data_IF_036299711254
#
_entry.id   IF_036299711254
#
_cell.length_a   1.000
_cell.length_b   1.000
_cell.length_c   1.000
_cell.angle_alpha   90.00
_cell.angle_beta   90.00
_cell.angle_gamma   90.00
#
_symmetry.space_group_name_H-M   'P 1'
#
loop_
_entity.id
_entity.type
_entity.pdbx_description
1 polymer ?
#
# COMPACT_ATOMS: atom_id res chain seq x y z
N UNK A 1 -42.97 7.96 -40.15
CA UNK A 1 -41.90 9.81 -39.79
C UNK A 1 -43.11 10.58 -39.06
N UNK A 2 -42.68 10.91 -38.19
CA UNK A 2 -43.69 11.56 -37.67
C UNK A 2 -42.98 12.61 -36.45
N UNK A 3 -42.74 14.07 -36.62
CA UNK A 3 -41.74 14.98 -35.99
C UNK A 3 -42.85 15.82 -35.01
N UNK A 4 -41.87 15.18 -33.47
CA UNK A 4 -42.74 15.95 -32.35
C UNK A 4 -41.64 16.90 -31.61
N UNK A 5 -41.23 17.89 -31.99
CA UNK A 5 -40.00 19.00 -31.35
C UNK A 5 -40.56 19.46 -30.36
N UNK A 6 -39.70 19.63 -29.33
CA UNK A 6 -40.05 21.15 -28.59
C UNK A 6 -40.98 20.47 -26.78
N UNK A 7 -39.67 20.44 -25.86
CA UNK A 7 -39.62 21.63 -25.27
C UNK A 7 -38.24 21.97 -23.81
N UNK A 8 -37.71 22.46 -24.33
CA UNK A 8 -36.86 22.88 -23.05
C UNK A 8 -37.21 23.67 -22.12
N UNK A 9 -36.73 23.00 -20.87
CA UNK A 9 -36.83 23.58 -19.27
C UNK A 9 -35.96 23.60 -18.71
N UNK A 10 -35.52 25.16 -18.71
CA UNK A 10 -34.13 25.52 -18.00
C UNK A 10 -35.05 25.84 -16.58
N UNK A 11 -34.24 25.43 -15.89
CA UNK A 11 -34.51 25.66 -13.71
C UNK A 11 -33.27 26.19 -13.46
N UNK A 12 -33.03 27.08 -13.45
CA UNK A 12 -31.81 27.69 -12.74
C UNK A 12 -32.60 27.64 -11.54
N UNK A 13 -31.86 27.29 -10.07
CA UNK A 13 -32.13 27.31 -8.63
C UNK A 13 -30.86 27.81 -7.76
N UNK A 14 -31.10 29.23 -7.92
CA UNK A 14 -30.61 29.78 -6.40
C UNK A 14 -31.14 29.39 -5.37
N UNK A 15 -30.24 29.65 -4.49
CA UNK A 15 -30.35 29.54 -2.98
C UNK A 15 -28.76 29.27 -2.34
N UNK A 16 -28.76 30.59 -2.03
CA UNK A 16 -27.37 31.35 -0.84
C UNK A 16 -28.24 31.54 0.33
N UNK A 17 -27.95 30.33 1.57
CA UNK A 17 -28.08 30.83 2.98
C UNK A 17 -26.86 30.45 3.77
N UNK A 18 -26.43 31.58 3.99
CA UNK A 18 -25.52 32.05 4.94
C UNK A 18 -26.01 31.57 6.71
N UNK A 19 -25.40 31.14 7.03
CA UNK A 19 -25.24 30.66 8.98
C UNK A 19 -23.97 30.45 9.60
N UNK A 20 -23.57 31.39 10.05
CA UNK A 20 -22.09 31.66 10.77
C UNK A 20 -22.74 32.00 12.09
N UNK A 21 -23.02 30.85 12.87
CA UNK A 21 -22.61 30.98 14.52
C UNK A 21 -22.40 30.05 15.45
N UNK A 22 -21.21 30.18 16.09
CA UNK A 22 -21.31 29.19 17.20
C UNK A 22 -19.75 28.38 17.67
N UNK A 23 -18.71 29.05 18.33
CA UNK A 23 -17.65 28.38 19.22
C UNK A 23 -18.12 28.04 20.53
N UNK A 24 -18.38 27.16 20.15
CA UNK A 24 -18.43 26.42 22.14
C UNK A 24 -17.13 25.13 22.04
N UNK A 25 -16.70 25.63 22.96
CA UNK A 25 -15.61 24.69 23.62
C UNK A 25 -15.72 23.17 23.93
N UNK A 26 -15.22 22.17 23.49
CA UNK A 26 -14.23 21.21 24.35
C UNK A 26 -15.82 20.15 25.15
N UNK A 27 -15.73 18.90 24.63
CA UNK A 27 -15.88 17.90 25.78
C UNK A 27 -15.69 16.21 25.11
N UNK A 28 -14.44 15.81 24.60
CA UNK A 28 -14.40 15.25 23.65
C UNK A 28 -12.19 14.33 23.75
N UNK A 29 -11.78 15.31 24.48
CA UNK A 29 -10.66 14.67 24.60
C UNK A 29 -10.27 13.26 25.30
N UNK A 30 -11.37 12.83 25.36
CA UNK A 30 -10.72 11.66 26.27
C UNK A 30 -10.91 10.37 24.96
N UNK A 31 -11.63 10.60 23.55
CA UNK A 31 -11.90 9.47 22.82
C UNK A 31 -10.57 9.73 21.63
N UNK A 32 -10.32 10.50 21.04
CA UNK A 32 -9.55 10.85 19.99
C UNK A 32 -8.12 10.36 20.78
N UNK A 33 -7.91 10.58 21.78
CA UNK A 33 -6.41 9.89 22.82
C UNK A 33 -6.59 8.53 22.08
N UNK A 34 -7.47 8.01 22.52
CA UNK A 34 -7.81 6.62 22.68
C UNK A 34 -7.87 5.69 20.67
N UNK A 35 -8.37 6.48 20.35
CA UNK A 35 -7.84 6.72 18.92
C UNK A 35 -6.61 6.37 18.25
N UNK A 36 -5.54 7.27 18.61
CA UNK A 36 -4.13 7.41 18.46
C UNK A 36 -3.57 6.59 19.32
N UNK A 37 -3.64 6.32 20.34
CA UNK A 37 -3.53 4.81 21.60
C UNK A 37 -3.20 3.66 20.63
N UNK A 38 -4.44 3.70 20.50
CA UNK A 38 -4.60 1.95 19.45
C UNK A 38 -3.94 1.92 18.19
N UNK A 39 -3.58 2.82 17.44
CA UNK A 39 -2.76 3.26 15.72
C UNK A 39 -1.85 2.62 16.51
N UNK A 40 -0.49 3.43 17.62
CA UNK A 40 0.32 3.11 18.15
C UNK A 40 0.64 2.32 18.17
N UNK A 41 -0.14 1.20 19.53
CA UNK A 41 -0.31 -0.08 19.93
C UNK A 41 -0.47 -1.08 18.57
N UNK A 42 -1.13 -0.61 17.50
CA UNK A 42 -0.79 -1.79 16.18
C UNK A 42 0.06 -1.74 15.55
N UNK A 43 0.60 -0.64 15.74
CA UNK A 43 2.64 -0.79 14.81
C UNK A 43 3.13 -1.49 16.09
N UNK A 44 3.36 -1.38 17.08
CA UNK A 44 4.24 -2.17 18.11
C UNK A 44 3.73 -3.77 18.37
N UNK A 45 2.51 -3.90 17.58
CA UNK A 45 2.19 -5.14 17.63
C UNK A 45 3.14 -5.91 16.93
N UNK A 46 2.78 -5.38 14.94
CA UNK A 46 4.08 -5.77 14.46
C UNK A 46 5.30 -5.86 14.69
N UNK A 47 5.94 -4.90 15.32
CA UNK A 47 7.37 -4.99 15.73
C UNK A 47 7.48 -5.93 17.10
N UNK A 48 6.70 -6.23 17.97
CA UNK A 48 6.65 -7.28 18.92
C UNK A 48 6.74 -8.82 18.56
N UNK A 49 6.05 -9.02 16.91
CA UNK A 49 5.64 -10.45 16.31
C UNK A 49 6.86 -11.06 15.49
N UNK A 50 7.35 -9.46 14.87
CA UNK A 50 9.27 -9.58 14.55
C UNK A 50 9.70 -10.03 15.29
N UNK A 51 9.76 -9.12 16.36
CA UNK A 51 11.16 -9.76 17.17
C UNK A 51 10.85 -10.94 17.82
N UNK A 52 9.51 -11.44 18.24
CA UNK A 52 9.69 -12.89 18.88
C UNK A 52 9.60 -13.59 17.41
N UNK A 53 9.90 -13.85 16.72
CA UNK A 53 10.33 -14.60 15.37
C UNK A 53 11.86 -14.60 15.19
N UNK A 54 12.52 -13.68 15.63
CA UNK A 54 13.81 -13.45 15.57
C UNK A 54 14.80 -13.66 16.81
N UNK A 55 13.78 -13.48 18.09
CA UNK A 55 14.85 -14.06 19.32
C UNK A 55 14.81 -15.60 19.62
N UNK A 56 14.43 -16.18 18.98
CA UNK A 56 14.58 -17.67 19.31
C UNK A 56 15.39 -18.61 18.39
N UNK A 57 17.00 -17.97 19.05
CA UNK A 57 18.13 -19.15 19.26
C UNK A 57 19.26 -18.31 20.35
N UNK A 58 19.49 -18.43 20.93
CA UNK A 58 20.60 -18.08 22.05
C UNK A 58 20.85 -19.34 22.83
N UNK A 59 22.10 -19.87 22.06
CA UNK A 59 22.79 -21.09 22.78
C UNK A 59 24.12 -21.06 22.22
N UNK A 60 24.93 -20.05 22.63
CA UNK A 60 26.19 -20.48 23.56
C UNK A 60 27.42 -20.71 22.43
N UNK A 61 28.67 -20.01 22.56
CA UNK A 61 29.73 -20.37 22.60
C UNK A 61 31.04 -20.40 21.09
N UNK A 62 32.02 -19.53 21.46
CA UNK A 62 32.79 -19.32 20.09
C UNK A 62 34.31 -20.66 20.50
N UNK A 63 35.35 -19.85 19.77
CA UNK A 63 35.52 -19.36 18.90
C UNK A 63 36.51 -20.18 17.23
N UNK A 64 36.82 -19.90 17.08
CA UNK A 64 38.01 -19.75 15.71
C UNK A 64 37.75 -21.31 14.75
N UNK A 65 36.81 -21.23 13.65
CA UNK A 65 37.69 -22.03 12.04
C UNK A 65 37.30 -20.85 10.98
N UNK A 66 38.60 -20.94 9.94
CA UNK A 66 38.49 -20.21 9.10
C UNK A 66 37.93 -21.15 7.49
N UNK A 67 36.67 -20.94 7.16
CA UNK A 67 36.27 -21.29 6.52
C UNK A 67 35.12 -20.54 5.35
N UNK A 68 35.59 -20.40 4.32
CA UNK A 68 34.81 -20.11 3.25
C UNK A 68 33.52 -20.47 3.04
N UNK A 69 32.48 -19.22 3.04
CA UNK A 69 30.98 -19.44 2.93
C UNK A 69 30.68 -17.83 2.59
N UNK A 70 30.86 -18.09 0.80
CA UNK A 70 30.41 -16.73 0.13
C UNK A 70 29.31 -16.79 0.17
N UNK A 71 28.70 -16.21 1.01
CA UNK A 71 26.99 -15.44 1.08
C UNK A 71 26.59 -15.92 -0.53
N UNK A 72 26.06 -16.88 -0.32
CA UNK A 72 24.88 -16.98 -1.36
C UNK A 72 23.72 -16.48 -1.39
N UNK A 73 24.80 -15.47 -2.29
CA UNK A 73 23.47 -14.27 -2.41
C UNK A 73 22.23 -15.44 -3.20
N UNK A 74 21.11 -15.48 -2.88
CA UNK A 74 19.81 -15.88 -3.37
C UNK A 74 19.50 -15.34 -4.81
N UNK A 75 20.47 -15.00 -5.62
CA UNK A 75 20.30 -14.19 -7.10
C UNK A 75 19.56 -15.54 -7.73
N UNK A 76 18.10 -15.00 -7.62
CA UNK A 76 17.18 -16.61 -8.48
C UNK A 76 17.90 -16.24 -9.88
N UNK A 77 17.89 -17.00 -10.70
CA UNK A 77 17.82 -16.98 -12.11
C UNK A 77 17.05 -16.04 -12.78
N UNK A 78 17.90 -15.29 -13.84
CA UNK A 78 17.02 -14.78 -14.62
C UNK A 78 15.58 -15.09 -15.26
N UNK A 79 15.05 -16.53 -14.97
CA UNK A 79 13.39 -17.13 -15.17
C UNK A 79 12.62 -17.03 -13.70
N UNK A 80 13.66 -16.95 -12.87
CA UNK A 80 13.21 -16.89 -11.26
C UNK A 80 12.28 -15.65 -11.19
N UNK A 81 13.82 -14.42 -11.67
CA UNK A 81 13.50 -12.94 -10.98
C UNK A 81 11.86 -12.52 -12.56
N UNK A 82 12.26 -13.01 -13.64
CA UNK A 82 11.19 -12.91 -14.76
C UNK A 82 9.93 -13.03 -14.03
N UNK A 83 9.53 -14.42 -13.72
CA UNK A 83 8.36 -15.04 -12.99
C UNK A 83 8.29 -14.23 -11.89
N UNK A 84 9.06 -13.58 -11.44
CA UNK A 84 8.39 -12.96 -9.68
C UNK A 84 8.23 -11.77 -10.14
N UNK A 85 8.25 -11.07 -11.02
CA UNK A 85 8.13 -9.87 -11.97
C UNK A 85 6.42 -9.85 -12.28
N UNK A 86 6.32 -10.90 -13.07
CA UNK A 86 5.14 -11.37 -13.44
C UNK A 86 4.22 -11.84 -12.49
N UNK A 87 4.23 -12.41 -11.06
CA UNK A 87 3.36 -12.58 -9.95
C UNK A 87 3.03 -11.32 -9.12
N UNK A 88 4.50 -10.20 -9.30
CA UNK A 88 3.73 -9.36 -8.51
C UNK A 88 3.42 -8.31 -9.31
N UNK A 89 3.17 -8.08 -10.76
CA UNK A 89 2.18 -7.20 -11.39
C UNK A 89 0.63 -8.05 -11.31
N UNK A 90 0.79 -9.10 -11.21
CA UNK A 90 -0.42 -10.10 -11.08
C UNK A 90 -1.50 -9.42 -10.00
N UNK A 91 -0.23 -9.72 -8.75
CA UNK A 91 -0.84 -9.55 -7.55
C UNK A 91 -1.27 -7.95 -7.07
N UNK A 92 -0.27 -6.99 -7.83
CA UNK A 92 -0.68 -5.58 -7.70
C UNK A 92 -1.93 -5.33 -8.77
N UNK A 93 -2.51 -5.79 -9.40
CA UNK A 93 -3.50 -5.83 -10.40
C UNK A 93 -4.94 -6.49 -9.29
N UNK A 94 -4.67 -7.29 -8.80
CA UNK A 94 -5.48 -7.82 -8.11
C UNK A 94 -6.11 -7.59 -6.55
N UNK A 95 -4.79 -6.91 -6.44
CA UNK A 95 -4.86 -5.90 -4.87
C UNK A 95 -5.45 -4.49 -5.42
N UNK A 96 -5.15 -4.02 -6.42
CA UNK A 96 -5.73 -2.45 -6.89
C UNK A 96 -7.51 -3.07 -6.89
N UNK A 97 -8.11 -4.22 -7.56
CA UNK A 97 -9.14 -4.52 -7.81
C UNK A 97 -10.02 -4.34 -6.36
N UNK A 98 -9.28 -5.17 -4.78
CA UNK A 98 -9.70 -5.49 -4.28
C UNK A 98 -10.29 -4.36 -3.14
N UNK A 99 -9.35 -3.51 -3.24
CA UNK A 99 -9.17 -1.92 -3.02
C UNK A 99 -10.35 -0.95 -3.50
N UNK A 100 -10.53 -1.45 -4.48
CA UNK A 100 -11.67 -0.76 -5.14
C UNK A 100 -12.88 -1.04 -4.92
N UNK A 101 -13.19 -2.00 -4.34
CA UNK A 101 -14.01 -2.95 -4.01
C UNK A 101 -14.54 -2.75 -2.22
N UNK A 102 -13.38 -1.89 -1.62
CA UNK A 102 -13.83 -1.65 -0.03
C UNK A 102 -15.00 -1.02 -0.01
N UNK A 103 -15.59 -1.97 1.06
CA UNK A 103 -16.57 -1.08 2.02
C UNK A 103 -16.54 0.79 2.11
N UNK A 104 -17.22 1.83 2.23
CA UNK A 104 -17.51 3.21 2.57
C UNK A 104 -18.11 3.22 3.42
N UNK A 105 -18.07 3.08 4.65
CA UNK A 105 -18.57 3.74 5.50
C UNK A 105 -20.03 4.67 5.42
N UNK A 106 -20.82 5.11 5.71
CA UNK A 106 -21.85 5.82 5.58
C UNK A 106 -21.33 7.08 6.80
N UNK A 107 -21.20 6.18 8.28
CA UNK A 107 -20.58 7.64 9.36
C UNK A 107 -18.76 7.81 8.92
N UNK A 108 -18.87 9.24 8.50
CA UNK A 108 -17.67 9.55 8.15
C UNK A 108 -16.90 9.13 9.17
N UNK A 109 -16.53 9.22 10.56
CA UNK A 109 -16.03 9.00 11.27
C UNK A 109 -15.31 7.74 11.45
N UNK A 110 -15.86 6.28 10.95
CA UNK A 110 -15.47 4.93 10.93
C UNK A 110 -14.60 5.47 9.43
N UNK A 111 -14.99 5.56 8.77
CA UNK A 111 -13.49 6.12 7.12
C UNK A 111 -12.44 6.06 7.73
N UNK A 112 -11.80 6.57 8.65
CA UNK A 112 -10.12 6.53 8.28
C UNK A 112 -9.96 4.89 9.22
N UNK A 113 -10.65 4.29 9.65
CA UNK A 113 -10.30 3.17 9.68
C UNK A 113 -10.14 1.75 8.79
N UNK A 114 -11.43 2.30 8.23
CA UNK A 114 -11.97 1.32 6.87
C UNK A 114 -10.59 1.56 6.02
N UNK A 115 -10.36 2.92 5.77
CA UNK A 115 -9.26 3.31 4.68
C UNK A 115 -7.94 2.73 5.53
N UNK A 116 -7.11 2.80 6.50
CA UNK A 116 -6.20 2.04 7.03
C UNK A 116 -6.11 0.35 6.42
N UNK A 117 -7.22 -0.25 7.13
CA UNK A 117 -7.54 -1.58 6.74
C UNK A 117 -7.63 -2.23 5.48
N UNK A 118 -8.06 -1.00 4.23
CA UNK A 118 -8.30 -1.52 2.66
C UNK A 118 -6.88 -1.03 2.30
N UNK A 119 -5.76 -0.02 2.92
CA UNK A 119 -4.73 0.35 2.52
C UNK A 119 -3.55 -0.58 2.78
N UNK A 120 -3.92 -1.58 4.12
CA UNK A 120 -2.46 -1.87 4.25
C UNK A 120 -2.04 -3.36 3.35
N UNK A 121 -3.07 -4.24 2.78
CA UNK A 121 -2.73 -5.02 1.79
C UNK A 121 -1.73 -4.17 0.43
N UNK A 122 -2.02 -3.38 -0.03
CA UNK A 122 -1.32 -2.46 -1.18
C UNK A 122 0.12 -2.02 -0.30
N UNK A 123 0.13 -1.41 0.90
CA UNK A 123 1.22 -1.03 1.45
C UNK A 123 2.35 -1.96 1.53
N UNK A 124 2.16 -3.46 1.71
CA UNK A 124 2.00 -4.66 1.83
C UNK A 124 2.80 -5.01 0.80
N UNK A 125 2.44 -4.74 -0.49
CA UNK A 125 3.05 -5.01 -1.61
C UNK A 125 4.05 -4.15 -2.70
N UNK A 126 3.84 -3.56 -2.06
CA UNK A 126 4.48 -1.99 -2.37
C UNK A 126 5.81 -2.61 -1.97
N UNK A 127 6.24 -2.80 -0.38
CA UNK A 127 7.49 -3.18 -0.02
C UNK A 127 7.75 -4.31 -0.28
N UNK A 128 7.08 -5.10 -1.08
CA UNK A 128 7.32 -6.50 -1.52
C UNK A 128 8.38 -6.27 -2.74
N UNK A 129 7.66 -5.00 -3.42
CA UNK A 129 8.03 -5.34 -4.90
C UNK A 129 9.70 -4.02 -4.39
N UNK A 130 9.70 -3.18 -3.77
CA UNK A 130 11.01 -2.47 -3.11
C UNK A 130 11.62 -3.44 -2.91
N UNK A 131 11.70 -4.95 -2.56
CA UNK A 131 12.66 -6.04 -1.91
C UNK A 131 12.83 -6.60 -3.03
N UNK A 132 11.85 -6.76 -4.34
CA UNK A 132 12.14 -7.60 -5.27
C UNK A 132 12.71 -6.62 -6.86
N UNK A 133 13.00 -5.35 -6.28
CA UNK A 133 13.57 -4.30 -6.89
C UNK A 133 15.31 -4.43 -6.63
N UNK A 134 15.28 -4.30 -5.24
CA UNK A 134 16.93 -4.33 -4.64
C UNK A 134 17.57 -5.79 -4.97
N UNK A 135 16.67 -6.71 -4.71
CA UNK A 135 17.17 -8.16 -5.80
C UNK A 135 17.79 -7.97 -7.13
N UNK A 136 16.93 -7.59 -8.09
CA UNK A 136 17.18 -6.99 -9.59
C UNK A 136 18.80 -6.40 -9.79
N UNK A 137 18.70 -4.93 -8.82
CA UNK A 137 20.16 -4.39 -8.60
C UNK A 137 21.03 -5.42 -7.99
N UNK A 138 21.03 -5.75 -7.14
CA UNK A 138 22.08 -7.21 -7.10
C UNK A 138 22.23 -7.95 -7.87
N UNK A 139 21.24 -8.65 -8.89
CA UNK A 139 21.49 -10.31 -9.75
C UNK A 139 22.41 -9.43 -10.81
N UNK A 140 22.17 -7.76 -11.56
CA UNK A 140 22.82 -6.97 -12.32
C UNK A 140 23.90 -7.19 -11.84
N UNK A 141 24.50 -6.34 -10.74
CA UNK A 141 25.69 -6.05 -10.29
C UNK A 141 26.20 -7.31 -10.15
N UNK A 142 26.25 -8.69 -9.96
CA UNK A 142 26.88 -9.64 -10.06
C UNK A 142 26.94 -10.11 -11.15
N UNK A 143 26.36 -9.73 -12.44
CA UNK A 143 26.47 -10.30 -13.94
C UNK A 143 25.47 -11.26 -13.94
N UNK A 144 24.60 -12.24 -12.74
CA UNK A 144 23.73 -13.10 -12.90
C UNK A 144 22.11 -12.78 -14.21
N UNK A 145 21.96 -11.90 -14.59
CA UNK A 145 21.40 -10.77 -15.73
C UNK A 145 22.00 -9.24 -16.20
N UNK A 146 22.26 -9.44 -17.56
CA UNK A 146 22.02 -8.41 -18.50
C UNK A 146 21.61 -6.84 -17.78
N UNK A 147 22.37 -6.13 -18.05
CA UNK A 147 21.59 -4.58 -17.97
C UNK A 147 20.48 -4.43 -19.05
N UNK A 148 19.92 -5.01 -19.66
CA UNK A 148 18.73 -4.98 -20.75
C UNK A 148 18.00 -5.66 -20.32
N UNK A 149 17.93 -6.77 -19.50
CA UNK A 149 16.93 -7.34 -18.71
C UNK A 149 16.74 -6.97 -17.28
N UNK A 150 17.58 -6.73 -16.45
CA UNK A 150 17.13 -6.02 -15.35
C UNK A 150 16.22 -4.51 -15.59
N UNK A 151 16.74 -3.44 -16.48
CA UNK A 151 15.95 -2.80 -16.88
C UNK A 151 14.54 -2.93 -17.53
N UNK A 152 14.20 -3.53 -18.33
CA UNK A 152 13.56 -4.57 -18.48
C UNK A 152 12.49 -4.94 -17.52
N UNK A 153 12.78 -5.52 -16.41
CA UNK A 153 12.13 -6.36 -15.18
C UNK A 153 12.03 -5.24 -14.18
N UNK A 154 12.68 -3.82 -14.10
CA UNK A 154 12.86 -2.40 -13.41
C UNK A 154 11.03 -2.00 -14.10
N UNK A 155 11.26 -1.61 -14.95
CA UNK A 155 10.16 -1.12 -15.64
C UNK A 155 9.15 -1.27 -15.38
N UNK A 156 8.74 -2.65 -15.21
CA UNK A 156 7.90 -3.57 -15.21
C UNK A 156 7.14 -3.74 -13.39
N UNK A 157 8.28 -3.38 -12.53
CA UNK A 157 8.24 -3.63 -11.47
C UNK A 157 7.39 -2.09 -11.16
N UNK A 158 8.13 -0.79 -11.59
CA UNK A 158 7.59 0.36 -11.48
C UNK A 158 5.94 0.71 -11.87
N UNK A 159 5.57 -0.30 -13.31
CA UNK A 159 3.87 -0.52 -13.52
C UNK A 159 3.34 -0.68 -12.24
N UNK A 160 3.64 -1.50 -11.69
CA UNK A 160 3.13 -2.70 -10.66
C UNK A 160 2.75 -1.86 -9.17
N UNK A 161 4.06 -0.66 -9.37
CA UNK A 161 4.26 -0.03 -7.98
C UNK A 161 3.20 1.14 -8.42
N UNK A 162 3.12 1.97 -9.70
CA UNK A 162 2.26 2.98 -9.61
C UNK A 162 0.97 2.20 -9.73
N UNK A 163 0.41 0.83 -10.06
CA UNK A 163 -0.64 0.21 -10.13
C UNK A 163 -1.20 0.61 -8.38
N UNK A 164 -0.19 0.17 -7.55
CA UNK A 164 -0.81 0.19 -6.49
C UNK A 164 -1.24 1.49 -5.76
N UNK A 165 -0.28 2.57 -6.40
CA UNK A 165 -0.39 3.83 -5.97
C UNK A 165 -1.62 4.19 -6.44
N UNK A 166 -1.95 4.50 -7.81
CA UNK A 166 -3.46 4.79 -8.29
C UNK A 166 -4.42 4.56 -7.11
N UNK A 167 -4.42 3.11 -7.02
CA UNK A 167 -5.41 2.19 -6.28
C UNK A 167 -5.85 2.89 -4.76
N UNK A 168 -4.31 3.42 -4.19
CA UNK A 168 -4.01 4.20 -2.73
C UNK A 168 -4.67 5.59 -2.83
N UNK A 169 -4.31 6.13 -4.05
CA UNK A 169 -5.52 7.93 -4.65
C UNK A 169 -6.54 7.84 -4.68
N UNK A 170 -7.12 6.47 -5.25
CA UNK A 170 -8.61 6.05 -5.53
C UNK A 170 -9.41 5.72 -4.30
N UNK A 171 -8.33 4.97 -3.35
CA UNK A 171 -8.96 4.68 -2.02
C UNK A 171 -9.60 5.89 -0.77
N UNK A 172 -8.62 6.78 -0.93
CA UNK A 172 -8.16 7.84 -0.32
C UNK A 172 -9.55 8.68 -0.35
N UNK A 173 -9.15 9.14 -1.87
CA UNK A 173 -10.76 9.62 -2.70
C UNK A 173 -12.28 9.14 -2.00
N UNK A 174 -12.25 7.59 -1.98
CA UNK A 174 -13.51 7.33 -2.36
C UNK A 174 -13.79 7.22 -0.56
N UNK A 175 -13.03 6.75 0.08
CA UNK A 175 -13.13 7.55 1.83
C UNK A 175 -13.05 8.75 2.44
N UNK A 176 -12.56 9.46 1.33
CA UNK A 176 -12.78 11.53 2.02
C UNK A 176 -12.02 11.52 3.19
N UNK A 177 -10.47 10.91 3.11
CA UNK A 177 -9.70 10.71 3.69
C UNK A 177 -8.05 11.62 3.36
N UNK A 178 -8.59 12.21 2.12
CA UNK A 178 -7.84 13.24 1.62
C UNK A 178 -7.52 14.37 2.67
N UNK A 179 -6.22 15.09 2.99
CA UNK A 179 -5.73 15.43 3.43
C UNK A 179 -6.52 17.42 3.57
#
# INVERSE_FOLDING_TARGET
>A
MDMTTTTRTIAASLAALTTLAGLAGCSSTSSDERVLDKLDGIERRLDDLESRQGAGSGGAASPDDAGDNGATTSGGTAADLERAVADYEAKAKAAAATAGQAAVPSTPADRPKAYVEAKAPLETLSHQIDELDDRLEAAVMQGSIDRTTYFSLEQRLDQADDTLDQAEDRLEAAMGVDD
#
